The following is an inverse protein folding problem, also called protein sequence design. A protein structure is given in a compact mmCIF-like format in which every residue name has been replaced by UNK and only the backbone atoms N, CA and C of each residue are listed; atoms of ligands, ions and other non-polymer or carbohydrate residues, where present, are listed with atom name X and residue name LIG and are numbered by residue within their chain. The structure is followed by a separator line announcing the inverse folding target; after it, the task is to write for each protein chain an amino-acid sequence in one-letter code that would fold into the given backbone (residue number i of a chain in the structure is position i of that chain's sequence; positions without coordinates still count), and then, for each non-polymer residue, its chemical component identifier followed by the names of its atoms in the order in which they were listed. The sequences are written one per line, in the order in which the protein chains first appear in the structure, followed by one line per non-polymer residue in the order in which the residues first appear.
data_IF_070579370561
#
_entry.id   IF_070579370561
#
_cell.length_a   1.000
_cell.length_b   1.000
_cell.length_c   1.000
_cell.angle_alpha   90.00
_cell.angle_beta   90.00
_cell.angle_gamma   90.00
#
_symmetry.space_group_name_H-M   'P 1'
#
loop_
_entity.id
_entity.type
_entity.pdbx_description
1 polymer ?
#
# COMPACT_ATOMS: atom_id res chain seq x y z
N UNK A 1 18.01 14.89 -13.34
CA UNK A 1 16.84 14.15 -12.36
C UNK A 1 15.31 13.78 -12.78
N UNK A 2 15.09 14.48 -13.83
CA UNK A 2 14.26 14.47 -14.82
C UNK A 2 13.96 13.40 -15.65
N UNK A 3 14.96 13.20 -16.63
CA UNK A 3 15.14 12.15 -17.25
C UNK A 3 14.87 10.64 -16.52
N UNK A 4 15.30 10.34 -15.62
CA UNK A 4 15.13 8.93 -14.90
C UNK A 4 13.79 8.67 -14.48
N UNK A 5 12.96 10.16 -13.62
CA UNK A 5 11.51 9.98 -13.50
C UNK A 5 10.47 9.10 -14.67
N UNK A 6 10.81 9.96 -15.58
CA UNK A 6 9.87 9.34 -16.90
C UNK A 6 10.16 8.53 -17.40
N UNK A 7 11.23 7.49 -17.40
CA UNK A 7 10.91 6.09 -17.41
C UNK A 7 10.92 4.98 -16.30
N UNK A 8 10.85 5.54 -14.98
CA UNK A 8 10.24 4.54 -14.00
C UNK A 8 8.82 5.03 -14.23
N UNK A 9 8.22 5.99 -14.03
CA UNK A 9 6.74 6.26 -14.34
C UNK A 9 6.23 5.56 -15.89
N UNK A 10 6.69 5.47 -16.94
CA UNK A 10 6.11 4.84 -18.02
C UNK A 10 6.30 3.07 -18.25
N UNK A 11 7.23 2.78 -17.21
CA UNK A 11 7.99 1.25 -17.27
C UNK A 11 6.53 0.62 -16.09
N UNK A 12 5.95 0.69 -15.50
CA UNK A 12 5.26 0.38 -14.22
C UNK A 12 3.68 0.80 -14.16
N UNK A 13 2.95 0.43 -14.54
CA UNK A 13 1.44 0.41 -14.18
C UNK A 13 1.20 0.47 -13.08
N UNK A 14 2.01 0.49 -11.89
CA UNK A 14 1.05 0.80 -10.59
C UNK A 14 2.09 1.08 -9.76
N UNK A 15 3.24 1.73 -9.76
CA UNK A 15 4.43 1.16 -8.65
C UNK A 15 4.83 2.24 -7.31
N UNK A 16 4.47 3.64 -8.22
CA UNK A 16 5.05 4.68 -7.07
C UNK A 16 4.11 5.25 -6.33
N UNK A 17 2.74 5.43 -6.60
CA UNK A 17 1.64 5.62 -6.05
C UNK A 17 1.24 4.28 -4.56
N UNK A 18 1.34 3.56 -5.50
CA UNK A 18 1.30 2.57 -4.15
C UNK A 18 2.31 2.00 -3.23
N UNK A 19 3.71 2.41 -3.57
CA UNK A 19 4.77 2.73 -2.49
C UNK A 19 4.90 3.82 -1.42
N UNK A 20 4.34 5.26 -2.26
CA UNK A 20 3.86 5.98 -1.56
C UNK A 20 3.08 5.72 -0.27
N UNK A 21 1.61 5.34 -0.43
CA UNK A 21 0.58 4.62 0.40
C UNK A 21 1.15 3.59 1.07
N UNK A 22 1.78 2.77 0.74
CA UNK A 22 2.39 1.88 1.95
C UNK A 22 3.40 2.77 2.92
N UNK A 23 4.49 3.26 2.39
CA UNK A 23 5.40 4.31 3.34
C UNK A 23 4.45 5.28 4.30
N UNK A 24 3.15 5.84 3.69
CA UNK A 24 2.52 6.50 4.60
C UNK A 24 1.61 5.94 5.37
N UNK A 25 0.99 4.99 5.01
CA UNK A 25 0.62 3.77 6.48
C UNK A 25 1.73 3.04 7.03
N UNK A 26 2.77 2.66 7.29
CA UNK A 26 4.03 3.01 8.02
C UNK A 26 4.07 3.45 8.69
N UNK A 27 4.32 4.97 8.34
CA UNK A 27 4.14 6.08 8.93
C UNK A 27 2.87 5.86 10.08
N UNK A 28 1.86 6.18 9.62
CA UNK A 28 0.18 6.56 10.32
C UNK A 28 0.56 5.41 11.37
N UNK A 29 0.71 4.16 11.43
CA UNK A 29 1.24 3.20 12.46
C UNK A 29 2.30 2.92 13.14
N UNK A 30 3.18 3.99 12.74
CA UNK A 30 4.23 4.12 13.85
C UNK A 30 5.20 3.31 13.90
N UNK A 31 5.09 2.39 12.65
CA UNK A 31 5.92 1.02 12.40
C UNK A 31 5.51 -0.09 13.39
N UNK A 32 4.01 0.16 13.77
CA UNK A 32 3.23 -0.77 14.05
C UNK A 32 2.67 -1.85 12.70
N UNK A 33 2.43 -2.26 12.06
CA UNK A 33 1.35 -1.98 10.70
C UNK A 33 0.21 -2.68 11.12
N UNK A 34 0.26 -4.08 12.13
CA UNK A 34 -0.76 -4.75 12.64
C UNK A 34 -2.36 -4.00 13.69
N UNK A 35 -1.54 -2.19 13.65
CA UNK A 35 -2.30 -1.62 14.39
C UNK A 35 -3.47 -0.76 13.79
N UNK A 36 -3.15 -0.57 12.24
CA UNK A 36 -3.52 -0.02 11.22
C UNK A 36 -4.35 -0.93 9.96
N UNK A 37 -5.61 -1.30 9.73
CA UNK A 37 -5.85 -1.53 8.51
C UNK A 37 -5.94 -1.14 7.57
N UNK A 38 -5.56 -1.33 6.27
CA UNK A 38 -4.99 -1.02 5.05
C UNK A 38 -6.47 -1.86 3.84
N UNK A 39 -7.13 -0.30 4.01
CA UNK A 39 -8.40 -0.65 3.10
C UNK A 39 -8.26 -0.37 1.88
N UNK A 40 -8.07 -0.93 0.76
CA UNK A 40 -8.03 -0.88 -1.00
C UNK A 40 -9.09 -1.70 -1.66
N UNK A 41 -9.34 -0.90 -2.87
CA UNK A 41 -10.03 -1.74 -3.86
C UNK A 41 -9.20 -2.74 -5.03
N UNK A 42 -8.11 -2.02 -4.84
CA UNK A 42 -6.89 -2.68 -5.68
C UNK A 42 -6.23 -4.09 -5.08
N UNK A 43 -6.14 -5.37 -5.36
CA UNK A 43 -6.02 -6.52 -5.02
C UNK A 43 -4.57 -6.70 -5.37
N UNK A 44 -4.00 -6.21 -5.69
CA UNK A 44 -2.57 -5.91 -5.63
C UNK A 44 -1.88 -5.13 -4.79
N UNK A 45 -2.52 -4.10 -4.43
CA UNK A 45 -2.04 -3.05 -3.29
C UNK A 45 -2.48 -3.79 -2.03
N UNK A 46 -3.74 -4.45 -2.12
CA UNK A 46 -3.66 -5.08 -0.86
C UNK A 46 -3.21 -6.49 -0.77
N UNK A 47 -2.76 -7.45 -1.60
CA UNK A 47 -1.55 -8.10 -1.71
C UNK A 47 -0.51 -7.82 -1.29
N UNK A 48 0.45 -6.39 -1.53
CA UNK A 48 1.30 -5.81 -0.68
C UNK A 48 1.40 -5.53 0.45
N UNK A 49 0.14 -4.66 1.10
CA UNK A 49 0.13 -4.11 2.20
C UNK A 49 -0.33 -5.26 3.29
N UNK A 50 -0.57 -6.91 2.84
CA UNK A 50 -0.68 -8.17 3.65
C UNK A 50 0.64 -8.64 4.41
N UNK A 51 1.55 -8.38 2.71
CA UNK A 51 3.07 -8.75 3.05
C UNK A 51 3.64 -7.99 3.87
N UNK A 52 3.47 -6.92 4.09
CA UNK A 52 4.00 -5.91 4.85
C UNK A 52 3.55 -5.65 6.39
N UNK A 53 2.05 -6.66 7.02
CA UNK A 53 1.43 -6.94 7.82
C UNK A 53 0.39 -5.93 8.38
N UNK A 54 -0.10 -5.24 7.52
CA UNK A 54 -1.27 -4.71 7.38
C UNK A 54 -2.46 -5.70 7.77
N UNK A 55 -3.36 -5.72 8.36
CA UNK A 55 -4.50 -6.53 8.44
C UNK A 55 -5.52 -5.57 7.14
N UNK A 56 -5.99 -6.51 6.39
CA UNK A 56 -7.39 -5.69 5.81
C UNK A 56 -8.33 -5.64 5.52
N UNK A 57 -9.61 -4.87 5.34
CA UNK A 57 -10.89 -4.76 5.89
C UNK A 57 -11.20 -6.17 6.60
N UNK A 58 -11.79 -6.23 7.79
CA UNK A 58 -12.43 -7.25 8.07
C UNK A 58 -14.27 -7.46 7.48
N UNK A 59 -14.31 -8.72 7.41
CA UNK A 59 -15.45 -8.86 6.70
C UNK A 59 -16.57 -8.56 7.64
N UNK A 60 -17.56 -7.62 6.79
CA UNK A 60 -18.21 -6.78 7.30
C UNK A 60 -19.61 -7.67 8.20
N UNK A 61 -19.41 -8.98 7.90
CA UNK A 61 -20.55 -9.70 8.68
C UNK A 61 -19.84 -10.49 9.96
N UNK A 62 -18.93 -10.24 10.32
CA UNK A 62 -18.71 -10.65 11.57
C UNK A 62 -18.50 -10.15 12.89
N UNK A 63 -19.22 -8.72 12.87
CA UNK A 63 -19.70 -7.93 13.99
C UNK A 63 -21.16 -8.80 15.12
#
# INVERSE_FOLDING_TARGET
MAALYRRLLFSHPLRTGDALQLAAAWVASRGQPQDLPFVTLDARLAGAALRKGFPGLPDPGEA
#
